data_IF_526126284794
#
_entry.id   IF_526126284794
#
_cell.length_a   1.000
_cell.length_b   1.000
_cell.length_c   1.000
_cell.angle_alpha   90.00
_cell.angle_beta   90.00
_cell.angle_gamma   90.00
#
_symmetry.space_group_name_H-M   'P 1'
#
loop_
_entity.id
_entity.type
_entity.pdbx_description
1 polymer ?
#
# COMPACT_ATOMS: atom_id res chain seq x y z
N UNK A 1 5.74 18.00 -1.43
CA UNK A 1 5.37 16.69 -1.28
C UNK A 1 6.68 16.21 -1.67
N UNK A 2 6.57 15.02 -0.53
CA UNK A 2 7.75 13.92 -0.37
C UNK A 2 7.53 13.06 -1.11
N UNK A 3 6.74 12.49 -1.77
CA UNK A 3 6.56 10.96 -2.44
C UNK A 3 7.04 11.85 -4.13
N UNK A 4 6.69 13.35 -4.36
CA UNK A 4 6.45 13.89 -6.12
C UNK A 4 8.09 13.45 -6.75
N UNK A 5 9.07 13.39 -6.05
CA UNK A 5 10.16 12.60 -6.70
C UNK A 5 10.34 11.42 -6.95
N UNK A 6 9.62 10.60 -6.13
CA UNK A 6 9.62 9.05 -6.46
C UNK A 6 8.81 9.28 -7.97
N UNK A 7 7.42 9.57 -7.45
CA UNK A 7 6.35 9.37 -8.88
C UNK A 7 7.23 9.71 -10.33
N UNK A 8 8.41 10.81 -10.08
CA UNK A 8 8.90 11.66 -11.19
C UNK A 8 9.51 10.84 -11.92
N UNK A 9 10.52 9.82 -10.80
CA UNK A 9 11.52 8.79 -11.32
C UNK A 9 10.90 7.87 -12.03
N UNK A 10 9.44 6.93 -11.76
CA UNK A 10 8.82 6.40 -12.03
C UNK A 10 8.27 6.87 -13.72
N UNK A 11 7.64 7.59 -13.76
CA UNK A 11 7.19 8.83 -14.80
C UNK A 11 8.57 8.12 -16.08
N UNK A 12 9.65 8.65 -15.35
CA UNK A 12 10.72 8.97 -16.22
C UNK A 12 11.64 7.12 -16.64
N UNK A 13 11.08 6.19 -16.00
CA UNK A 13 11.42 5.19 -16.47
C UNK A 13 10.31 4.53 -17.19
N UNK A 14 9.21 5.17 -17.56
CA UNK A 14 8.23 4.62 -18.87
C UNK A 14 6.92 3.94 -17.95
N UNK A 15 6.94 3.33 -16.17
CA UNK A 15 6.84 2.29 -15.72
C UNK A 15 5.22 3.02 -15.53
N UNK A 16 5.03 4.14 -15.00
CA UNK A 16 3.84 4.97 -14.76
C UNK A 16 3.40 6.05 -15.59
N UNK A 17 2.08 6.48 -16.17
CA UNK A 17 1.78 7.49 -16.80
C UNK A 17 2.15 8.79 -16.18
N UNK A 18 2.83 9.96 -16.91
CA UNK A 18 2.38 11.56 -16.52
C UNK A 18 0.96 11.68 -17.14
N UNK A 19 0.32 11.97 -15.55
CA UNK A 19 -1.35 12.10 -16.22
C UNK A 19 -1.17 13.99 -15.76
N UNK A 20 -0.12 14.86 -16.06
CA UNK A 20 0.03 15.89 -15.65
C UNK A 20 -0.59 16.83 -14.34
N UNK A 21 -0.82 16.11 -13.65
CA UNK A 21 -1.70 16.19 -12.47
C UNK A 21 -1.54 16.20 -11.15
N UNK A 22 -1.46 16.64 -10.30
CA UNK A 22 -0.84 16.70 -8.88
C UNK A 22 -2.11 16.79 -7.86
N UNK A 23 -3.29 16.39 -8.70
CA UNK A 23 -4.83 16.27 -8.25
C UNK A 23 -4.77 15.28 -6.71
N UNK A 24 -4.94 15.63 -5.37
CA UNK A 24 -5.03 14.99 -4.64
C UNK A 24 -6.09 14.96 -4.02
N UNK A 25 -7.09 13.64 -4.02
CA UNK A 25 -8.28 13.74 -3.66
C UNK A 25 -8.40 13.41 -2.07
N UNK A 26 -9.10 14.24 -1.01
CA UNK A 26 -8.92 14.08 0.16
C UNK A 26 -10.08 14.68 0.91
N UNK A 27 -10.21 13.98 1.85
CA UNK A 27 -11.66 13.52 2.67
C UNK A 27 -11.23 13.84 4.20
N UNK A 28 -11.63 13.90 5.21
CA UNK A 28 -11.76 13.74 6.55
C UNK A 28 -12.76 12.83 7.41
N UNK A 29 -12.61 12.36 7.99
CA UNK A 29 -13.30 11.70 9.45
C UNK A 29 -13.15 11.74 10.34
N UNK A 30 -13.94 11.75 11.27
CA UNK A 30 -14.16 11.32 12.75
C UNK A 30 -14.10 12.71 13.11
N UNK A 31 -15.09 14.08 12.74
CA UNK A 31 -14.92 15.92 12.43
C UNK A 31 -13.76 16.29 12.48
N UNK A 32 -12.81 15.77 11.41
CA UNK A 32 -11.41 16.21 10.89
C UNK A 32 -10.46 15.88 11.99
N UNK A 33 -10.34 14.98 12.69
CA UNK A 33 -8.95 14.36 13.15
C UNK A 33 -8.49 13.66 12.46
N UNK A 34 -8.11 12.92 11.39
CA UNK A 34 -7.97 11.93 10.49
C UNK A 34 -8.49 12.78 9.46
N UNK A 35 -7.42 12.26 7.81
CA UNK A 35 -7.46 12.46 6.73
C UNK A 35 -7.11 11.44 6.43
N UNK A 36 -7.97 10.88 4.74
CA UNK A 36 -7.75 10.52 3.70
C UNK A 36 -7.11 11.51 2.74
N UNK A 37 -6.26 10.87 2.18
CA UNK A 37 -5.42 11.86 1.16
C UNK A 37 -4.90 10.35 -0.01
N UNK A 38 -5.57 10.94 -1.38
CA UNK A 38 -5.31 9.96 -2.63
C UNK A 38 -4.45 10.41 -3.56
N UNK A 39 -3.56 9.96 -4.04
CA UNK A 39 -2.39 10.68 -5.14
C UNK A 39 -2.29 9.58 -6.15
N UNK A 40 -4.05 9.52 -7.19
CA UNK A 40 -3.81 8.96 -8.32
C UNK A 40 -2.69 8.49 -9.09
N UNK A 41 -2.57 7.70 -9.41
CA UNK A 41 -1.24 7.70 -10.66
C UNK A 41 -1.99 6.31 -11.70
N UNK A 42 -1.61 6.79 -12.74
CA UNK A 42 -1.68 5.97 -14.36
C UNK A 42 -0.64 4.79 -14.24
N UNK A 43 -1.37 3.80 -14.77
CA UNK A 43 -0.37 2.65 -15.32
C UNK A 43 -0.76 1.63 -16.28
N UNK A 44 0.11 1.36 -17.22
CA UNK A 44 -1.11 0.39 -17.82
C UNK A 44 -0.98 -1.36 -17.30
N UNK A 45 -2.46 -1.47 -17.27
CA UNK A 45 -2.22 -2.89 -16.62
C UNK A 45 -2.70 -3.82 -17.25
N UNK A 46 -2.35 -3.91 -18.68
CA UNK A 46 -1.83 -5.13 -19.58
C UNK A 46 -0.67 -5.16 -19.80
N UNK A 47 0.62 -4.14 -19.34
CA UNK A 47 2.00 -4.38 -19.30
C UNK A 47 2.62 -5.16 -17.94
N UNK A 48 3.07 -6.21 -17.89
CA UNK A 48 3.68 -6.59 -16.75
C UNK A 48 4.99 -5.60 -16.21
N UNK A 49 5.76 -5.00 -17.33
CA UNK A 49 6.47 -4.36 -16.84
C UNK A 49 5.76 -3.05 -16.20
N UNK A 50 5.08 -2.04 -16.71
CA UNK A 50 4.12 -1.59 -16.09
C UNK A 50 3.14 -1.65 -14.67
N UNK A 51 2.64 -3.08 -14.52
CA UNK A 51 2.59 -3.54 -13.39
C UNK A 51 3.23 -3.78 -12.34
N UNK A 52 5.01 -4.17 -12.51
CA UNK A 52 5.63 -4.41 -11.37
C UNK A 52 6.17 -3.31 -11.11
N UNK A 53 6.66 -2.17 -11.91
CA UNK A 53 7.17 -0.85 -11.54
C UNK A 53 6.35 0.12 -10.87
N UNK A 54 5.10 -0.19 -11.12
CA UNK A 54 3.90 0.65 -10.55
C UNK A 54 4.16 -0.25 -8.47
N UNK A 55 3.97 -1.27 -8.30
CA UNK A 55 4.63 -1.90 -7.33
C UNK A 55 5.57 -1.63 -6.42
N UNK A 56 6.73 -1.60 -7.34
CA UNK A 56 7.87 -0.73 -6.95
C UNK A 56 7.92 0.86 -6.32
N UNK A 57 6.74 1.16 -7.30
CA UNK A 57 6.41 2.72 -6.89
C UNK A 57 6.01 2.68 -5.69
N UNK A 58 5.01 2.03 -5.34
CA UNK A 58 3.91 2.02 -4.12
C UNK A 58 4.75 1.76 -2.86
N UNK A 59 5.87 0.87 -3.49
CA UNK A 59 6.48 0.22 -2.09
C UNK A 59 7.76 1.50 -1.44
N UNK A 60 8.27 1.57 -2.42
CA UNK A 60 8.82 3.19 -2.17
C UNK A 60 8.31 4.24 -1.77
N UNK A 61 7.18 4.60 -1.89
CA UNK A 61 6.43 5.16 -1.19
C UNK A 61 5.96 5.16 0.17
N UNK A 62 5.50 4.01 0.27
CA UNK A 62 5.23 3.17 1.66
C UNK A 62 6.61 2.99 2.74
N UNK A 63 7.42 2.91 1.97
CA UNK A 63 8.64 3.33 2.97
C UNK A 63 9.03 4.54 3.18
N UNK A 64 9.17 5.60 2.54
CA UNK A 64 9.55 7.10 2.56
C UNK A 64 8.48 7.45 4.11
N UNK A 65 7.06 7.30 3.54
CA UNK A 65 6.17 7.82 4.60
C UNK A 65 6.10 7.11 5.72
N UNK A 66 6.58 5.62 5.62
CA UNK A 66 6.95 5.16 7.32
C UNK A 66 8.09 5.45 7.65
N UNK A 67 9.00 5.81 7.30
CA UNK A 67 10.37 6.83 7.56
C UNK A 67 9.72 7.87 8.18
N UNK A 68 8.87 9.12 7.57
CA UNK A 68 9.30 10.21 7.83
C UNK A 68 7.40 10.33 8.78
N UNK A 69 7.10 9.14 8.98
CA UNK A 69 6.26 9.14 10.07
C UNK A 69 4.76 9.81 9.43
N UNK A 70 4.61 9.77 8.07
CA UNK A 70 3.43 10.67 7.33
C UNK A 70 1.83 10.25 7.49
N UNK A 71 2.03 8.60 7.42
CA UNK A 71 0.27 8.28 7.60
C UNK A 71 0.77 7.00 7.12
N UNK A 72 -0.14 6.26 6.81
CA UNK A 72 -0.76 4.73 6.98
C UNK A 72 -1.23 4.65 5.01
N UNK A 73 -0.87 3.40 4.18
CA UNK A 73 -1.58 3.28 3.07
C UNK A 73 -3.06 3.33 3.52
N UNK A 74 -4.37 3.50 2.69
CA UNK A 74 -5.37 3.29 2.95
C UNK A 74 -5.84 1.79 3.10
N UNK A 75 -5.49 1.59 1.89
CA UNK A 75 -5.49 -0.35 1.24
C UNK A 75 -4.18 -0.96 1.85
N UNK A 76 -4.15 -1.59 2.92
CA UNK A 76 -3.17 -1.94 3.53
C UNK A 76 -2.94 -3.37 2.90
N UNK A 77 -2.45 -3.93 1.77
CA UNK A 77 -2.48 -5.08 1.25
C UNK A 77 -1.32 -6.11 0.67
N UNK A 78 -1.49 -7.00 1.68
CA UNK A 78 -0.39 -8.07 1.47
C UNK A 78 0.52 -7.97 2.67
N UNK A 79 1.08 -9.37 2.71
CA UNK A 79 2.27 -9.74 4.08
C UNK A 79 3.05 -8.32 4.34
N UNK A 80 3.81 -7.76 2.97
CA UNK A 80 4.74 -7.25 3.13
C UNK A 80 4.62 -5.74 4.06
N UNK A 81 3.43 -4.77 3.45
CA UNK A 81 2.68 -3.65 3.48
C UNK A 81 2.37 -4.01 5.27
N UNK A 82 1.51 -4.73 5.78
CA UNK A 82 1.30 -5.21 6.87
C UNK A 82 2.76 -5.43 7.84
N UNK A 83 3.65 -5.96 7.19
CA UNK A 83 5.03 -5.95 8.16
C UNK A 83 5.51 -4.44 8.60
N UNK A 84 5.86 -3.93 7.87
CA UNK A 84 5.92 -2.40 7.89
C UNK A 84 5.56 -1.44 8.57
N UNK A 85 4.11 -1.73 8.60
CA UNK A 85 3.04 -0.85 9.61
C UNK A 85 3.05 -1.72 10.85
N UNK A 86 3.56 -3.01 11.42
CA UNK A 86 2.87 -3.34 12.40
C UNK A 86 3.49 -2.64 13.76
N UNK A 87 4.74 -1.87 13.59
CA UNK A 87 5.16 -1.24 14.82
C UNK A 87 4.49 -0.38 15.15
N UNK A 88 3.49 -0.01 14.30
CA UNK A 88 3.09 1.65 14.26
C UNK A 88 1.25 1.40 14.35
N UNK A 89 1.20 -0.04 14.43
CA UNK A 89 -0.35 -0.48 14.27
C UNK A 89 -0.78 -1.67 15.59
N UNK A 90 0.52 -1.28 16.65
CA UNK A 90 0.26 -2.29 18.14
C UNK A 90 0.35 -3.64 17.84
N UNK A 91 1.09 -4.23 16.78
CA UNK A 91 1.08 -5.28 16.23
C UNK A 91 -0.17 -5.78 15.23
N UNK A 92 -1.17 -5.21 14.97
CA UNK A 92 -2.42 -5.26 15.01
C UNK A 92 -2.14 -6.75 13.45
N UNK A 93 -1.61 -6.68 12.85
CA UNK A 93 -1.30 -7.77 11.56
C UNK A 93 -0.91 -9.14 12.44
N UNK A 94 -0.51 -9.36 13.45
CA UNK A 94 -0.26 -10.39 14.27
C UNK A 94 -1.64 -10.83 14.89
N UNK A 95 -2.39 -9.76 14.75
CA UNK A 95 -4.11 -10.07 15.55
C UNK A 95 -4.99 -10.70 14.58
N UNK A 96 -4.24 -10.08 12.78
CA UNK A 96 -5.03 -10.52 11.76
C UNK A 96 -4.69 -11.48 11.64
N UNK A 97 -3.54 -12.22 11.32
CA UNK A 97 -3.26 -13.43 10.96
C UNK A 97 -3.47 -14.77 12.00
N UNK A 98 -3.99 -14.67 13.27
CA UNK A 98 -4.60 -15.37 14.38
C UNK A 98 -6.06 -15.65 13.78
N UNK A 99 -6.43 -14.46 13.50
CA UNK A 99 -7.56 -14.60 12.74
C UNK A 99 -7.72 -15.64 11.35
N UNK A 100 -7.01 -15.02 10.94
CA UNK A 100 -7.02 -16.25 9.50
C UNK A 100 -6.55 -17.80 9.89
N UNK A 101 -5.57 -17.61 10.71
CA UNK A 101 -5.73 -18.98 10.64
C UNK A 101 -6.70 -19.90 11.92
N UNK A 102 -7.34 -19.39 12.29
CA UNK A 102 -8.96 -19.50 13.05
C UNK A 102 -9.80 -19.98 12.15
N UNK A 103 -10.24 -19.04 11.19
CA UNK A 103 -10.89 -19.25 10.18
C UNK A 103 -10.93 -19.88 8.90
N UNK A 104 -9.97 -19.50 8.68
CA UNK A 104 -9.35 -20.57 7.13
C UNK A 104 -7.51 -20.76 7.20
N UNK A 105 -7.47 -22.39 8.22
CA UNK A 105 -6.31 -22.58 8.16
C UNK A 105 -5.44 -23.81 7.27
N UNK A 106 -6.34 -23.73 6.31
CA UNK A 106 -6.07 -23.82 4.98
C UNK A 106 -5.61 -22.77 3.91
N UNK A 107 -5.94 -21.69 4.16
CA UNK A 107 -5.52 -20.53 3.32
C UNK A 107 -6.40 -20.51 2.22
N UNK A 108 -7.48 -20.79 1.98
CA UNK A 108 -8.29 -20.76 0.75
C UNK A 108 -9.12 -19.88 0.30
N UNK A 109 -9.47 -18.91 1.51
CA UNK A 109 -10.21 -18.12 1.16
C UNK A 109 -9.38 -16.54 1.43
N UNK A 110 -9.57 -15.78 -0.05
CA UNK A 110 -8.89 -14.59 -0.05
C UNK A 110 -7.14 -14.58 -0.07
N UNK A 111 -6.48 -16.06 -0.51
CA UNK A 111 -5.12 -16.23 -0.20
C UNK A 111 -4.20 -15.18 -0.54
N UNK A 112 -4.75 -13.89 -1.11
CA UNK A 112 -3.40 -13.53 -1.81
C UNK A 112 -3.29 -11.89 -1.71
N UNK A 113 -4.76 -11.52 -1.00
CA UNK A 113 -4.73 -9.78 -1.31
C UNK A 113 -4.95 -8.83 0.23
N UNK A 114 -5.02 -9.74 1.34
CA UNK A 114 -5.15 -8.80 2.49
C UNK A 114 -4.15 -9.41 3.88
N UNK A 115 -4.08 -10.31 3.95
CA UNK A 115 -2.90 -11.47 5.29
C UNK A 115 -2.51 -12.63 4.82
N UNK A 116 -1.62 -13.36 4.94
CA UNK A 116 -1.23 -15.05 4.82
C UNK A 116 -1.56 -15.22 6.40
N UNK A 117 -2.11 -16.45 6.40
CA UNK A 117 -1.93 -17.60 7.68
C UNK A 117 -0.62 -17.92 7.88
N UNK A 118 -0.13 -18.24 9.22
CA UNK A 118 0.92 -18.62 9.28
C UNK A 118 1.30 -19.63 8.40
N UNK A 119 0.74 -20.53 7.96
CA UNK A 119 0.95 -21.97 7.20
C UNK A 119 1.00 -22.02 5.52
N UNK A 120 1.25 -20.30 5.21
CA UNK A 120 1.24 -20.42 3.73
C UNK A 120 2.71 -19.93 3.49
N UNK A 121 3.84 -20.50 4.43
CA UNK A 121 5.37 -20.49 4.37
C UNK A 121 5.49 -21.87 3.90
#
# INVERSE_FOLDING_TARGET
QVNAPIKNKYIEKGVIGDDQGEGIWTTTYEGGHMAHLEVPTVYDGASKESCLGYADYQDECNEVDLQQALGMPFFVVGDKVHDYYASRTMDYPKYLRRIKDAFDPRGVSDSSHYVSSKRSK
#
